data_IF_331255264464
#
_entry.id   IF_331255264464
#
_cell.length_a   1.000
_cell.length_b   1.000
_cell.length_c   1.000
_cell.angle_alpha   90.00
_cell.angle_beta   90.00
_cell.angle_gamma   90.00
#
_symmetry.space_group_name_H-M   'P 1'
#
loop_
_entity.id
_entity.type
_entity.pdbx_description
1 polymer ?
#
# COMPACT_ATOMS: atom_id res chain seq x y z
N UNK A 1 11.29 15.74 -13.26
CA UNK A 1 11.59 14.29 -13.15
C UNK A 1 10.58 13.79 -12.32
N UNK A 2 10.09 13.82 -10.90
CA UNK A 2 8.86 13.41 -10.43
C UNK A 2 7.87 13.33 -10.60
N UNK A 3 7.14 14.46 -11.49
CA UNK A 3 5.97 14.52 -12.19
C UNK A 3 5.46 13.51 -13.12
N UNK A 4 6.51 13.66 -13.81
CA UNK A 4 6.66 12.73 -15.30
C UNK A 4 6.70 11.23 -14.75
N UNK A 5 7.12 10.60 -13.53
CA UNK A 5 7.26 9.68 -13.18
C UNK A 5 6.10 9.21 -12.62
N UNK A 6 5.19 9.77 -11.88
CA UNK A 6 4.04 9.70 -10.90
C UNK A 6 3.41 9.66 -12.35
N UNK A 7 2.75 10.40 -13.73
CA UNK A 7 2.50 10.27 -14.59
C UNK A 7 2.42 9.17 -15.59
N UNK A 8 3.61 8.71 -15.78
CA UNK A 8 3.54 6.90 -16.06
C UNK A 8 3.38 5.96 -14.82
N UNK A 9 3.39 6.40 -13.75
CA UNK A 9 3.24 5.56 -12.66
C UNK A 9 1.33 5.22 -12.93
N UNK A 10 0.91 6.47 -13.11
CA UNK A 10 -0.70 6.41 -12.70
C UNK A 10 -1.20 5.87 -13.98
N UNK A 11 -0.55 6.75 -15.31
CA UNK A 11 -1.27 6.16 -16.69
C UNK A 11 -0.70 5.07 -17.38
N UNK A 12 0.20 4.75 -16.99
CA UNK A 12 0.60 3.31 -17.98
C UNK A 12 1.16 2.45 -16.58
N UNK A 13 1.86 2.73 -15.53
CA UNK A 13 2.14 1.06 -14.79
C UNK A 13 1.36 0.50 -13.95
N UNK A 14 0.38 1.57 -13.65
CA UNK A 14 -0.82 0.95 -12.53
C UNK A 14 -1.81 -0.35 -13.40
N UNK A 15 -2.08 0.37 -14.69
CA UNK A 15 -3.09 -0.21 -15.50
C UNK A 15 -2.99 -1.47 -15.77
N UNK A 16 -0.90 -1.58 -16.17
CA UNK A 16 -0.29 -2.82 -16.24
C UNK A 16 -0.57 -3.72 -15.11
N UNK A 17 -0.45 -3.21 -14.24
CA UNK A 17 -0.25 -4.64 -13.04
C UNK A 17 -1.00 -5.72 -12.96
N UNK A 18 -1.17 -6.56 -12.95
CA UNK A 18 -1.96 -7.66 -12.85
C UNK A 18 -2.48 -8.13 -11.83
N UNK A 19 -3.45 -8.26 -11.91
CA UNK A 19 -4.90 -8.24 -11.27
C UNK A 19 -5.48 -6.75 -10.63
N UNK A 20 -4.94 -5.48 -11.03
CA UNK A 20 -5.23 -4.64 -10.63
C UNK A 20 -7.17 -3.76 -10.16
N UNK A 21 -7.05 -3.65 -9.27
CA UNK A 21 -8.10 -3.51 -8.74
C UNK A 21 -8.12 -1.87 -8.01
N UNK A 22 -7.21 -1.41 -8.49
CA UNK A 22 -7.38 0.01 -7.90
C UNK A 22 -6.49 -0.18 -6.66
N UNK A 23 -5.71 0.88 -6.20
CA UNK A 23 -4.58 1.15 -4.93
C UNK A 23 -5.91 1.56 -3.62
N UNK A 24 -4.91 0.87 -2.49
CA UNK A 24 -5.57 1.21 -1.46
C UNK A 24 -5.68 2.62 -0.79
N UNK A 25 -6.69 3.08 -0.42
CA UNK A 25 -6.92 4.25 -0.04
C UNK A 25 -6.66 4.29 1.80
N UNK A 26 -6.02 3.33 2.09
CA UNK A 26 -5.73 3.04 3.57
C UNK A 26 -4.24 3.17 3.52
N UNK A 27 -3.50 3.57 2.82
CA UNK A 27 -2.04 3.19 2.85
C UNK A 27 -1.47 4.60 3.17
N UNK A 28 -2.12 5.57 3.72
CA UNK A 28 -1.40 6.99 3.89
C UNK A 28 -0.71 7.16 5.59
N UNK A 29 -0.34 7.25 5.61
CA UNK A 29 0.77 7.34 7.46
C UNK A 29 -0.17 8.64 8.35
N UNK A 30 -1.16 9.00 8.08
CA UNK A 30 -1.84 9.99 8.59
C UNK A 30 -1.48 11.57 8.81
N UNK A 31 -0.11 11.74 8.01
CA UNK A 31 0.24 13.33 7.64
C UNK A 31 0.57 13.18 6.34
N UNK A 32 -0.48 12.46 5.66
CA UNK A 32 -0.84 12.84 3.88
C UNK A 32 0.20 12.67 2.97
N UNK A 33 1.21 11.33 3.61
CA UNK A 33 1.89 10.49 2.74
C UNK A 33 2.05 9.71 2.05
N UNK A 34 1.72 9.15 1.32
CA UNK A 34 1.24 7.65 0.45
C UNK A 34 2.26 7.18 0.28
N UNK A 35 2.30 5.70 0.41
CA UNK A 35 3.11 4.43 -0.01
C UNK A 35 2.59 3.03 -0.68
N UNK A 36 2.74 3.13 -1.90
CA UNK A 36 2.47 1.90 -2.56
C UNK A 36 3.74 0.59 -2.36
N UNK A 37 3.49 -0.07 -2.63
CA UNK A 37 4.28 -1.73 -2.75
C UNK A 37 3.75 -2.00 -4.36
N UNK A 38 4.82 -2.22 -5.48
CA UNK A 38 4.87 -3.03 -6.62
C UNK A 38 5.22 -3.95 -6.63
N UNK A 39 4.76 -5.06 -6.58
CA UNK A 39 5.37 -6.74 -6.94
C UNK A 39 6.40 -7.13 -7.92
N UNK A 40 6.34 -6.13 -9.14
CA UNK A 40 7.33 -6.28 -10.31
C UNK A 40 7.40 -4.88 -11.05
N UNK A 41 8.56 -4.45 -11.72
CA UNK A 41 8.59 -3.66 -12.23
C UNK A 41 8.95 -3.97 -13.84
N UNK A 42 8.31 -5.06 -13.83
CA UNK A 42 8.08 -5.11 -15.60
C UNK A 42 6.53 -4.42 -16.43
N UNK A 43 6.39 -3.97 -15.66
CA UNK A 43 4.80 -2.88 -15.92
C UNK A 43 5.39 -1.21 -16.83
N UNK A 44 6.72 -0.94 -16.13
CA UNK A 44 7.07 0.02 -17.20
C UNK A 44 7.58 -0.63 -18.64
N UNK A 45 7.03 0.01 -19.42
CA UNK A 45 7.85 -0.55 -20.81
C UNK A 45 9.54 -0.14 -20.73
N UNK A 46 9.54 0.77 -20.34
CA UNK A 46 11.14 1.10 -20.89
C UNK A 46 11.84 0.29 -19.65
N UNK A 47 11.27 -0.71 -19.40
CA UNK A 47 12.42 -2.02 -18.55
C UNK A 47 12.15 -2.93 -19.76
N UNK A 48 13.00 -3.78 -19.91
CA UNK A 48 13.33 -4.89 -20.90
C UNK A 48 13.54 -5.86 -19.97
N UNK A 49 12.13 -6.87 -19.57
CA UNK A 49 12.44 -8.04 -18.79
C UNK A 49 13.23 -9.17 -19.23
N UNK A 50 13.49 -9.16 -20.63
CA UNK A 50 14.78 -10.19 -21.14
C UNK A 50 16.04 -9.60 -20.41
N UNK A 51 16.59 -8.68 -20.11
CA UNK A 51 17.67 -8.52 -18.83
C UNK A 51 17.61 -8.13 -17.35
N UNK A 52 16.57 -9.04 -17.15
CA UNK A 52 16.35 -8.95 -16.19
C UNK A 52 15.84 -10.32 -15.23
N UNK A 53 17.01 -11.32 -15.28
CA UNK A 53 17.03 -12.66 -14.96
C UNK A 53 15.81 -13.25 -13.63
N UNK A 54 15.31 -12.07 -12.26
CA UNK A 54 14.66 -12.30 -11.80
C UNK A 54 13.20 -10.79 -11.04
N UNK A 55 12.28 -11.44 -11.61
CA UNK A 55 11.45 -9.80 -10.83
C UNK A 55 12.13 -9.19 -9.75
N UNK A 56 12.17 -8.28 -9.61
CA UNK A 56 11.83 -7.08 -8.87
C UNK A 56 10.94 -6.67 -8.34
N UNK A 57 10.50 -6.34 -6.94
CA UNK A 57 9.39 -5.06 -6.94
C UNK A 57 10.57 -3.81 -6.55
N UNK A 58 9.40 -2.55 -6.33
CA UNK A 58 9.39 -1.79 -5.94
C UNK A 58 8.42 -0.99 -4.86
N UNK A 59 8.87 -0.34 -3.64
CA UNK A 59 8.31 1.06 -3.29
C UNK A 59 8.35 2.35 -3.42
N UNK A 60 7.15 2.64 -3.37
CA UNK A 60 6.87 4.30 -4.22
C UNK A 60 6.72 5.02 -3.33
N UNK A 61 6.83 5.96 -2.15
CA UNK A 61 6.42 6.96 -1.36
C UNK A 61 6.72 8.33 -1.80
N UNK A 62 5.02 8.33 -2.10
CA UNK A 62 4.67 9.70 -1.98
C UNK A 62 4.53 10.59 -1.21
N UNK A 63 5.65 11.52 -0.61
CA UNK A 63 5.56 12.77 0.33
C UNK A 63 4.98 14.05 -0.39
N UNK A 64 4.21 14.32 0.70
CA UNK A 64 2.96 15.64 0.37
C UNK A 64 3.26 16.63 1.26
N UNK A 65 2.96 18.06 1.18
CA UNK A 65 2.83 18.60 2.48
C UNK A 65 1.43 19.18 3.02
N UNK A 66 0.53 18.21 2.66
CA UNK A 66 -0.78 17.81 3.33
C UNK A 66 -1.02 17.75 4.92
N UNK A 67 -1.50 18.37 5.70
CA UNK A 67 -1.59 17.57 7.05
C UNK A 67 -2.70 16.96 7.56
N UNK A 68 -3.04 16.54 6.54
CA UNK A 68 -4.03 15.51 7.03
C UNK A 68 -4.44 14.01 5.44
N UNK A 69 -4.66 13.01 5.68
CA UNK A 69 -4.98 12.01 4.58
C UNK A 69 -6.24 12.39 3.67
N UNK A 70 -7.26 12.67 4.15
CA UNK A 70 -8.11 13.27 3.38
C UNK A 70 -7.66 14.57 2.59
N UNK A 71 -6.95 15.22 2.59
CA UNK A 71 -6.62 16.52 1.66
C UNK A 71 -5.47 15.79 0.37
N UNK A 72 -4.63 14.52 0.97
CA UNK A 72 -3.39 13.95 0.18
C UNK A 72 -4.37 12.86 -0.84
N UNK A 73 -5.23 12.52 0.06
CA UNK A 73 -6.24 11.25 -0.88
C UNK A 73 -7.06 12.19 -2.07
N UNK A 74 -7.51 13.32 -1.73
CA UNK A 74 -8.08 14.09 -2.89
C UNK A 74 -7.30 14.84 -3.71
N UNK A 75 -6.18 15.00 -3.65
CA UNK A 75 -5.46 15.12 -4.41
C UNK A 75 -4.41 14.52 -5.39
N UNK A 76 -4.53 12.88 -4.58
CA UNK A 76 -4.43 12.33 -5.67
C UNK A 76 -5.13 11.96 -6.46
N UNK A 77 -6.36 11.75 -5.93
CA UNK A 77 -7.37 11.53 -6.81
C UNK A 77 -7.90 12.31 -8.01
N UNK A 78 -7.71 13.70 -7.91
CA UNK A 78 -7.57 14.62 -8.94
C UNK A 78 -6.32 14.48 -9.87
N UNK A 79 -5.40 14.02 -9.48
CA UNK A 79 -4.23 13.68 -10.41
C UNK A 79 -4.45 12.38 -11.18
N UNK A 80 -5.39 11.91 -10.43
CA UNK A 80 -5.95 10.65 -11.87
C UNK A 80 -5.40 9.70 -11.14
N UNK A 81 -5.45 9.38 -9.77
CA UNK A 81 -4.84 8.15 -8.93
C UNK A 81 -6.20 7.27 -8.87
N UNK A 82 -6.19 6.07 -9.21
CA UNK A 82 -6.72 4.95 -9.34
C UNK A 82 -7.00 4.68 -7.83
N UNK A 83 -7.89 4.98 -6.79
CA UNK A 83 -7.89 4.42 -6.02
C UNK A 83 -9.27 3.24 -5.77
N UNK A 84 -9.06 2.13 -5.11
CA UNK A 84 -10.45 1.14 -5.00
C UNK A 84 -11.63 1.81 -4.54
N UNK A 85 -12.57 1.49 -5.54
CA UNK A 85 -13.77 1.94 -5.24
C UNK A 85 -14.86 1.18 -4.28
N UNK A 86 -14.89 1.10 -2.96
CA UNK A 86 -15.99 0.38 -1.97
C UNK A 86 -14.91 0.17 -0.71
N UNK A 87 -13.94 1.29 -0.22
CA UNK A 87 -13.66 1.43 1.20
C UNK A 87 -14.22 2.97 1.36
N UNK A 88 -14.89 2.96 2.48
CA UNK A 88 -15.46 4.42 2.92
C UNK A 88 -14.19 5.36 3.83
N UNK A 89 -14.50 6.23 3.22
CA UNK A 89 -12.96 7.55 4.22
C UNK A 89 -12.91 7.42 5.81
N UNK A 90 -13.76 6.11 6.28
CA UNK A 90 -13.64 6.33 7.83
C UNK A 90 -12.33 5.28 8.21
N UNK A 91 -11.11 6.33 9.05
CA UNK A 91 -10.12 6.13 9.37
C UNK A 91 -10.28 4.48 10.11
N UNK A 92 -9.74 3.30 9.53
CA UNK A 92 -9.65 2.02 9.95
C UNK A 92 -8.74 1.92 11.00
N UNK A 93 -9.18 2.27 12.32
CA UNK A 93 -8.15 1.81 13.47
C UNK A 93 -7.81 0.54 13.78
N UNK A 94 -6.50 0.86 13.51
CA UNK A 94 -5.63 -0.63 13.56
C UNK A 94 -5.77 -1.43 15.06
N UNK A 95 -7.17 -1.60 15.49
CA UNK A 95 -6.78 -2.68 16.71
C UNK A 95 -5.55 -3.80 16.48
N UNK A 96 -4.75 -3.70 17.37
CA UNK A 96 -3.56 -4.00 17.65
C UNK A 96 -4.45 -5.47 18.80
N UNK A 97 -4.60 -6.35 17.92
CA UNK A 97 -5.08 -7.75 18.39
C UNK A 97 -4.06 -8.40 19.13
N UNK A 98 -3.62 -7.71 20.27
CA UNK A 98 -2.82 -8.72 21.58
C UNK A 98 -3.58 -9.78 21.32
N UNK A 99 -2.45 -10.78 20.88
CA UNK A 99 -2.83 -12.58 20.98
C UNK A 99 -2.28 -12.19 22.52
N UNK A 100 -3.38 -13.04 23.11
CA UNK A 100 -3.35 -13.68 24.72
C UNK A 100 -2.32 -14.61 24.66
N UNK A 101 -1.79 -14.73 25.11
CA UNK A 101 -0.36 -15.58 25.65
C UNK A 101 -1.44 -16.83 26.29
N UNK A 102 -1.62 -18.16 25.96
CA UNK A 102 -2.54 -18.96 26.74
C UNK A 102 -1.38 -19.64 28.05
N UNK A 103 -1.47 -19.18 29.32
CA UNK A 103 -0.64 -19.12 30.12
C UNK A 103 -1.36 -20.59 30.61
N UNK A 104 -1.20 -22.08 30.36
CA UNK A 104 -1.19 -23.22 30.96
C UNK A 104 -1.07 -23.46 32.50
N UNK A 105 -1.93 -23.18 33.41
CA UNK A 105 -1.68 -23.82 34.73
C UNK A 105 -1.95 -24.99 34.90
N UNK A 106 -1.23 -26.01 34.95
CA UNK A 106 -1.26 -27.68 34.72
C UNK A 106 -0.39 -27.32 36.59
N UNK A 107 -2.17 -27.06 37.39
CA UNK A 107 -2.82 -27.75 38.70
C UNK A 107 -2.18 -28.72 39.27
N UNK A 108 -1.43 -28.82 40.54
CA UNK A 108 -0.68 -29.54 41.41
C UNK A 108 -1.81 -30.17 42.29
N UNK A 109 -2.12 -32.16 41.56
CA UNK A 109 -2.80 -32.86 42.64
C UNK A 109 -1.71 -33.82 42.80
N UNK A 110 -1.58 -33.64 44.10
CA UNK A 110 -1.09 -35.19 44.65
C UNK A 110 -1.53 -36.35 44.41
N UNK A 111 -0.81 -37.46 44.49
CA UNK A 111 -1.30 -38.72 44.64
C UNK A 111 -1.20 -39.72 45.89
N UNK A 112 -1.31 -40.29 46.91
CA UNK A 112 -1.20 -40.72 47.70
C UNK A 112 -1.08 -42.32 47.08
#
# INVERSE_FOLDING_TARGET
MMYSFLDRLINLGLPRTRDFQGVNPNSFDGHGNYSIGMREQSVFPEIRFDALGKPRGMDVCITTTAKTDNEAQKLLSLLGMPFRQGVSTAPLVRKKKLKAVHFDSKKSKGRK
#
